data_IF_226109749827
#
_entry.id   IF_226109749827
#
_cell.length_a   1.000
_cell.length_b   1.000
_cell.length_c   1.000
_cell.angle_alpha   90.00
_cell.angle_beta   90.00
_cell.angle_gamma   90.00
#
_symmetry.space_group_name_H-M   'P 1'
#
loop_
_entity.id
_entity.type
_entity.pdbx_description
1 polymer ?
#
# COMPACT_ATOMS: atom_id res chain seq x y z
N UNK A 1 10.96 17.82 -7.15
CA UNK A 1 10.32 18.78 -6.62
C UNK A 1 11.57 19.26 -5.81
N UNK A 2 11.23 20.68 -5.76
CA UNK A 2 12.62 22.09 -5.06
C UNK A 2 12.00 21.85 -3.39
N UNK A 3 13.20 22.05 -2.52
CA UNK A 3 13.28 22.16 -1.40
C UNK A 3 14.41 23.09 -0.53
N UNK A 4 13.33 24.45 0.43
CA UNK A 4 14.48 25.33 0.61
C UNK A 4 14.62 25.45 1.88
N UNK A 5 15.97 24.94 2.23
CA UNK A 5 16.50 25.15 3.42
C UNK A 5 17.92 25.97 3.60
N UNK A 6 17.77 26.66 4.48
CA UNK A 6 18.81 27.54 5.05
C UNK A 6 19.01 28.82 4.35
N UNK A 7 18.42 28.83 2.93
CA UNK A 7 17.76 30.38 2.25
C UNK A 7 18.69 29.49 0.78
N UNK A 8 18.74 28.18 0.70
CA UNK A 8 19.31 27.49 -0.43
C UNK A 8 17.87 26.38 -0.85
N UNK A 9 18.14 26.85 -2.58
CA UNK A 9 16.82 25.83 -2.77
C UNK A 9 17.59 24.13 -3.61
N UNK A 10 17.20 23.43 -3.32
CA UNK A 10 17.59 21.89 -3.56
C UNK A 10 16.53 21.02 -4.79
N UNK A 11 17.28 21.09 -5.48
CA UNK A 11 16.38 19.89 -6.21
C UNK A 11 16.25 18.30 -5.83
N UNK A 12 14.84 18.02 -5.53
CA UNK A 12 14.29 16.33 -4.56
C UNK A 12 14.00 15.59 -5.71
N UNK A 13 14.88 14.10 -5.99
CA UNK A 13 14.62 13.11 -6.32
C UNK A 13 14.47 13.45 -7.99
N UNK A 14 15.46 14.01 -8.58
CA UNK A 14 16.83 14.45 -9.53
C UNK A 14 17.53 13.39 -9.75
N UNK A 15 17.94 12.51 -10.91
CA UNK A 15 19.67 12.11 -10.65
C UNK A 15 20.56 12.79 -10.71
N UNK A 16 21.75 12.50 -9.53
CA UNK A 16 22.67 13.63 -9.27
C UNK A 16 23.49 12.87 -11.02
N UNK A 17 23.78 13.94 -11.95
CA UNK A 17 24.66 13.54 -12.87
C UNK A 17 26.10 13.21 -12.69
N UNK A 18 26.71 14.38 -11.61
CA UNK A 18 27.74 13.97 -11.35
C UNK A 18 27.36 14.23 -9.81
N UNK A 19 28.53 13.09 -9.14
CA UNK A 19 28.54 12.62 -7.66
C UNK A 19 29.25 14.13 -6.59
N UNK A 20 30.09 14.80 -7.13
CA UNK A 20 30.29 16.07 -6.61
C UNK A 20 29.41 17.10 -6.49
N UNK A 21 28.39 17.01 -7.07
CA UNK A 21 27.10 18.30 -6.53
C UNK A 21 26.33 17.76 -5.51
N UNK A 22 27.12 18.14 -4.27
CA UNK A 22 27.04 18.33 -3.09
C UNK A 22 24.92 18.11 -2.81
N UNK A 23 24.95 19.42 -3.11
CA UNK A 23 23.33 19.65 -3.11
C UNK A 23 22.10 18.16 -3.76
N UNK A 24 23.03 17.98 -4.93
CA UNK A 24 22.08 16.65 -5.14
C UNK A 24 22.49 15.23 -4.39
N UNK A 25 23.53 15.32 -4.15
CA UNK A 25 23.85 13.57 -3.12
C UNK A 25 23.05 13.57 -1.73
N UNK A 26 22.98 14.79 -1.70
CA UNK A 26 22.79 14.50 -0.07
C UNK A 26 21.12 14.09 0.43
N UNK A 27 20.59 14.43 -0.33
CA UNK A 27 19.08 14.48 -0.16
C UNK A 27 18.23 13.01 -0.16
N UNK A 28 17.79 12.22 0.53
CA UNK A 28 17.16 11.00 0.49
C UNK A 28 15.73 11.62 1.35
N UNK A 29 15.45 10.60 0.83
CA UNK A 29 13.59 10.91 1.16
C UNK A 29 13.26 9.74 2.31
N UNK A 30 12.68 10.55 3.24
CA UNK A 30 12.38 9.56 4.62
C UNK A 30 11.21 8.70 4.02
N UNK A 31 11.34 7.36 4.95
CA UNK A 31 10.30 6.29 5.04
C UNK A 31 9.31 6.85 5.81
N UNK A 32 9.59 7.29 7.04
CA UNK A 32 8.51 8.14 7.67
C UNK A 32 8.73 9.60 8.36
N UNK A 33 7.60 10.52 8.36
CA UNK A 33 8.03 11.58 9.23
C UNK A 33 7.50 12.02 10.70
N UNK A 34 8.37 11.94 11.71
CA UNK A 34 7.83 12.01 13.26
C UNK A 34 7.14 13.40 13.21
N UNK A 35 6.91 14.60 11.83
CA UNK A 35 6.33 15.62 12.37
C UNK A 35 4.70 15.54 12.09
N UNK A 36 3.74 16.09 13.02
CA UNK A 36 2.36 15.85 12.87
C UNK A 36 1.82 16.88 12.24
N UNK A 37 2.52 18.01 11.31
CA UNK A 37 2.69 19.18 10.67
C UNK A 37 2.70 18.99 9.49
N UNK A 38 1.82 18.84 8.33
CA UNK A 38 1.83 18.13 6.77
C UNK A 38 2.33 19.87 6.17
N UNK A 39 2.23 21.21 6.83
CA UNK A 39 3.40 22.32 6.64
C UNK A 39 4.49 22.31 7.06
N UNK A 40 5.24 21.39 7.77
CA UNK A 40 6.61 21.52 7.59
C UNK A 40 7.43 20.79 6.89
N UNK A 41 8.73 21.32 6.18
CA UNK A 41 9.38 21.24 4.96
C UNK A 41 9.96 19.70 4.68
N UNK A 42 10.13 19.11 6.12
CA UNK A 42 10.50 17.73 5.82
C UNK A 42 8.87 16.41 5.74
N UNK A 43 7.52 17.08 5.87
CA UNK A 43 6.91 16.38 5.02
C UNK A 43 7.35 16.06 3.82
N UNK A 44 7.06 17.01 3.43
CA UNK A 44 7.57 16.90 1.40
C UNK A 44 8.89 15.87 1.56
N UNK A 45 9.38 15.39 1.98
CA UNK A 45 10.53 14.52 2.05
C UNK A 45 10.42 13.20 2.44
N UNK A 46 9.23 12.71 3.11
CA UNK A 46 8.39 11.77 3.17
C UNK A 46 8.03 10.86 1.96
N UNK A 47 8.51 9.64 1.94
CA UNK A 47 8.15 8.66 0.61
C UNK A 47 6.44 8.35 0.94
N UNK A 48 5.88 8.80 -0.09
CA UNK A 48 4.26 9.38 0.25
C UNK A 48 4.03 7.52 -0.76
N UNK A 49 4.41 6.43 -0.82
CA UNK A 49 4.07 5.27 -2.01
C UNK A 49 4.55 3.81 -1.49
N UNK A 50 4.84 4.09 0.22
CA UNK A 50 5.44 2.65 0.63
C UNK A 50 4.36 2.42 1.89
N UNK A 51 3.74 1.27 1.96
CA UNK A 51 2.83 0.66 2.32
C UNK A 51 3.80 -0.75 2.94
N UNK A 52 3.62 -0.89 4.71
CA UNK A 52 4.29 -2.03 5.37
C UNK A 52 3.12 -2.73 5.11
N UNK A 53 3.59 -4.02 4.66
CA UNK A 53 2.76 -5.66 4.98
C UNK A 53 3.32 -6.39 6.31
N UNK A 54 4.19 -6.24 6.54
CA UNK A 54 4.42 -7.59 7.36
C UNK A 54 6.49 -7.40 7.62
N UNK A 55 7.06 -7.88 8.53
CA UNK A 55 8.11 -8.00 8.90
C UNK A 55 9.31 -8.17 7.62
N UNK A 56 8.90 -9.77 6.94
CA UNK A 56 9.18 -10.33 6.47
C UNK A 56 7.70 -10.89 4.93
N UNK A 57 7.89 -10.55 3.45
CA UNK A 57 7.65 -10.93 2.58
C UNK A 57 8.30 -11.99 1.24
N UNK A 58 7.71 -13.06 1.31
CA UNK A 58 8.54 -14.14 -0.19
C UNK A 58 7.92 -13.54 -0.93
N UNK A 59 8.60 -14.03 -2.14
CA UNK A 59 8.04 -13.63 -3.97
C UNK A 59 7.19 -14.42 -4.18
N UNK A 60 7.29 -16.17 -3.57
CA UNK A 60 6.33 -17.23 -3.43
C UNK A 60 4.62 -17.00 -3.10
N UNK A 61 4.25 -17.30 -3.72
CA UNK A 61 2.77 -17.07 -3.64
C UNK A 61 2.12 -15.58 -2.92
N UNK A 62 3.37 -14.29 -2.97
CA UNK A 62 2.92 -13.29 -3.14
C UNK A 62 1.46 -12.93 -4.29
N UNK A 63 0.90 -12.29 -4.25
CA UNK A 63 -0.32 -11.65 -4.84
C UNK A 63 -0.78 -10.37 -3.81
N UNK A 64 -0.48 -8.93 -4.54
CA UNK A 64 -1.32 -7.68 -3.73
C UNK A 64 -1.94 -7.29 -5.29
N UNK A 65 -3.43 -6.69 -4.80
CA UNK A 65 -4.53 -6.01 -6.01
C UNK A 65 -4.79 -4.95 -5.05
N UNK A 66 -5.57 -4.04 -5.31
CA UNK A 66 -5.29 -2.77 -4.75
C UNK A 66 -7.41 -3.02 -5.37
N UNK A 67 -8.40 -2.51 -4.47
CA UNK A 67 -9.61 -2.25 -4.37
C UNK A 67 -10.05 -0.87 -4.47
N UNK A 68 -11.04 -0.87 -5.03
CA UNK A 68 -11.91 0.33 -4.69
C UNK A 68 -13.52 -0.20 -4.01
N UNK A 69 -13.94 0.65 -2.71
CA UNK A 69 -15.26 0.46 -2.81
C UNK A 69 -16.20 1.51 -3.01
N UNK A 70 -17.22 0.51 -4.25
CA UNK A 70 -18.28 1.57 -5.06
C UNK A 70 -19.69 2.31 -4.28
N UNK A 71 -19.51 3.42 -4.06
CA UNK A 71 -20.48 4.03 -3.78
C UNK A 71 -21.72 3.22 -3.71
N UNK A 72 -22.45 2.84 -4.87
CA UNK A 72 -23.43 2.45 -5.64
C UNK A 72 -24.11 0.93 -4.68
N UNK A 73 -22.55 0.29 -4.32
CA UNK A 73 -22.94 -1.25 -4.20
C UNK A 73 -22.53 -1.29 -2.71
N UNK A 74 -21.52 -0.77 -2.29
CA UNK A 74 -20.57 -1.26 -1.33
C UNK A 74 -19.56 -1.96 -1.50
N UNK A 75 -19.58 -2.62 -2.40
CA UNK A 75 -18.60 -3.92 -2.48
C UNK A 75 -17.39 -3.32 -3.56
N UNK A 76 -16.32 -4.24 -2.64
CA UNK A 76 -15.01 -3.70 -3.57
C UNK A 76 -14.78 -4.12 -4.58
N UNK A 77 -14.30 -3.27 -5.60
CA UNK A 77 -13.76 -3.47 -7.29
C UNK A 77 -12.67 -3.42 -6.98
N UNK A 78 -12.27 -4.38 -8.17
CA UNK A 78 -10.69 -4.50 -8.59
C UNK A 78 -10.60 -3.43 -9.85
N UNK A 79 -11.51 -2.39 -10.17
CA UNK A 79 -11.74 -1.35 -11.15
C UNK A 79 -12.56 -0.20 -10.61
N UNK A 80 -12.37 0.86 -11.36
CA UNK A 80 -12.82 2.35 -10.67
C UNK A 80 -13.73 2.40 -12.27
N UNK A 81 -14.97 2.25 -11.02
CA UNK A 81 -16.58 2.20 -12.35
C UNK A 81 -16.93 2.96 -12.85
N UNK A 82 -16.09 3.94 -13.93
CA UNK A 82 -16.02 4.66 -14.82
C UNK A 82 -15.84 4.02 -16.58
N UNK A 83 -16.61 4.22 -17.19
CA UNK A 83 -16.52 3.93 -18.65
C UNK A 83 -15.29 4.22 -19.27
N UNK A 84 -14.55 4.69 -18.85
CA UNK A 84 -13.26 4.96 -19.48
C UNK A 84 -12.37 3.48 -19.45
N UNK A 85 -12.10 3.68 -17.59
CA UNK A 85 -11.30 2.91 -17.36
C UNK A 85 -12.13 1.39 -16.90
N UNK A 86 -13.26 1.30 -16.78
CA UNK A 86 -14.01 -0.11 -16.14
C UNK A 86 -13.33 -1.23 -16.42
N UNK A 87 -12.75 -1.02 -17.80
CA UNK A 87 -12.06 -2.60 -18.32
C UNK A 87 -10.37 -3.13 -18.00
N UNK A 88 -10.17 -2.23 -17.42
CA UNK A 88 -9.06 -1.76 -16.66
C UNK A 88 -8.48 -1.97 -15.12
N UNK A 89 -7.67 -3.04 -14.92
CA UNK A 89 -7.78 -3.48 -13.05
C UNK A 89 -7.63 -2.24 -12.62
N UNK A 90 -7.74 -2.01 -11.45
CA UNK A 90 -6.87 -0.70 -10.89
C UNK A 90 -5.67 -0.73 -10.59
N UNK A 91 -5.05 -1.64 -9.70
CA UNK A 91 -3.73 -2.12 -10.25
C UNK A 91 -2.53 -1.79 -11.85
N UNK A 92 -3.36 -2.14 -12.31
CA UNK A 92 -2.68 -1.68 -13.55
C UNK A 92 -2.77 -0.06 -13.70
N UNK A 93 -4.09 0.65 -13.33
CA UNK A 93 -4.21 2.25 -13.73
C UNK A 93 -2.96 2.73 -12.98
N UNK A 94 -2.73 2.26 -11.84
CA UNK A 94 -1.83 2.87 -10.85
C UNK A 94 -0.19 2.45 -11.03
N UNK A 95 -0.38 1.87 -12.62
CA UNK A 95 1.19 1.84 -12.72
C UNK A 95 2.23 0.36 -12.13
N UNK A 96 0.92 -0.13 -11.24
CA UNK A 96 2.07 -1.29 -10.50
C UNK A 96 1.93 -2.99 -10.85
N UNK A 97 1.30 -2.74 -12.10
CA UNK A 97 1.35 -4.16 -12.94
C UNK A 97 1.77 -4.25 -14.16
N UNK A 98 2.89 -4.00 -14.43
CA UNK A 98 3.41 -3.97 -16.12
C UNK A 98 4.39 -5.17 -16.21
N UNK A 99 4.72 -5.82 -15.28
CA UNK A 99 5.50 -7.31 -15.23
C UNK A 99 4.44 -8.65 -15.12
N UNK A 100 5.15 -9.70 -15.98
CA UNK A 100 4.71 -10.92 -15.06
C UNK A 100 5.81 -11.74 -14.08
N UNK A 101 4.97 -12.68 -13.75
CA UNK A 101 5.83 -13.71 -12.77
C UNK A 101 7.32 -13.92 -13.25
N UNK A 102 8.23 -13.88 -14.52
CA UNK A 102 9.51 -13.49 -14.59
C UNK A 102 9.94 -11.92 -14.99
N UNK A 103 9.40 -11.32 -14.38
CA UNK A 103 9.83 -9.87 -14.45
C UNK A 103 9.82 -9.27 -15.94
N UNK A 104 9.00 -10.06 -16.73
CA UNK A 104 9.25 -9.46 -18.38
C UNK A 104 8.26 -8.50 -18.63
N UNK A 105 8.09 -7.48 -19.58
CA UNK A 105 6.51 -6.35 -19.42
C UNK A 105 5.54 -7.35 -20.34
N UNK A 106 5.02 -7.94 -19.42
CA UNK A 106 3.42 -8.71 -19.42
C UNK A 106 2.30 -8.25 -18.32
N UNK A 107 1.91 -7.36 -18.06
CA UNK A 107 0.93 -7.45 -17.06
C UNK A 107 0.24 -8.94 -16.71
N UNK A 108 0.12 -9.11 -15.21
CA UNK A 108 -0.40 -10.39 -14.80
C UNK A 108 -1.61 -10.46 -13.75
N UNK A 109 -2.14 -8.97 -13.64
CA UNK A 109 -2.93 -8.31 -12.67
C UNK A 109 -3.07 -8.39 -11.28
N UNK A 110 -1.93 -8.43 -11.13
CA UNK A 110 -1.12 -8.66 -9.57
C UNK A 110 0.37 -7.26 -9.67
N UNK A 111 0.44 -7.19 -8.18
CA UNK A 111 1.53 -5.81 -8.09
C UNK A 111 3.15 -6.52 -8.67
N UNK A 112 3.63 -6.11 -9.32
CA UNK A 112 4.66 -6.48 -9.46
C UNK A 112 6.14 -6.85 -8.70
N UNK A 113 6.09 -7.86 -8.16
CA UNK A 113 7.22 -8.26 -6.90
C UNK A 113 8.81 -8.53 -7.63
N UNK A 114 9.65 -6.94 -7.63
CA UNK A 114 10.78 -6.88 -7.34
C UNK A 114 11.43 -6.76 -6.32
N UNK A 115 12.26 -7.81 -5.82
CA UNK A 115 13.11 -7.23 -4.90
C UNK A 115 14.12 -6.53 -4.61
N UNK A 116 14.50 -5.66 -3.35
CA UNK A 116 14.99 -4.28 -3.12
C UNK A 116 14.47 -3.13 -4.36
N UNK A 117 13.06 -3.66 -4.96
CA UNK A 117 12.73 -2.04 -5.49
C UNK A 117 11.29 -1.83 -5.43
N UNK A 118 10.67 -2.89 -5.46
CA UNK A 118 8.77 -2.94 -5.65
C UNK A 118 8.38 -3.54 -4.14
N UNK A 119 8.99 -4.94 -3.84
CA UNK A 119 9.01 -5.35 -1.95
C UNK A 119 10.40 -5.04 -1.41
N UNK A 120 10.63 -4.56 -0.28
CA UNK A 120 11.78 -4.83 0.53
C UNK A 120 11.47 -5.02 2.07
N UNK A 121 11.97 -5.55 2.75
CA UNK A 121 11.66 -5.61 4.42
C UNK A 121 10.43 -5.50 4.87
N UNK A 122 9.30 -6.55 4.08
CA UNK A 122 8.06 -6.13 4.55
C UNK A 122 7.25 -5.15 3.82
N UNK A 123 7.74 -4.08 3.37
CA UNK A 123 6.95 -3.12 2.50
C UNK A 123 7.26 -3.14 0.87
N UNK A 124 5.61 -2.85 0.53
CA UNK A 124 5.88 -2.41 -1.00
C UNK A 124 5.47 -0.75 -0.77
N UNK A 125 6.27 -0.83 -2.60
CA UNK A 125 6.53 0.81 -2.74
C UNK A 125 6.21 0.90 -4.39
N UNK A 126 5.29 1.87 -4.03
CA UNK A 126 4.02 1.80 -5.31
C UNK A 126 5.50 2.67 -6.62
N UNK A 127 5.61 2.46 -7.96
CA UNK A 127 5.76 2.89 -8.44
C UNK A 127 6.13 4.98 -8.92
N UNK A 128 4.87 4.43 -8.47
CA UNK A 128 4.34 6.45 -8.53
C UNK A 128 4.26 6.63 -7.16
N UNK A 129 4.86 8.31 -7.46
CA UNK A 129 4.04 9.48 -5.99
C UNK A 129 2.92 9.26 -5.80
N UNK A 130 2.38 9.43 -4.94
CA UNK A 130 0.95 9.93 -4.66
C UNK A 130 -0.37 8.89 -5.06
N UNK A 131 -0.09 7.76 -5.31
CA UNK A 131 -0.53 6.77 -6.37
C UNK A 131 -1.77 6.91 -6.24
N UNK A 132 -2.31 7.21 -5.13
CA UNK A 132 -4.04 6.96 -4.82
C UNK A 132 -4.55 8.75 -5.04
N UNK A 133 -3.48 10.00 -5.19
CA UNK A 133 -3.81 11.19 -5.44
C UNK A 133 -3.60 11.48 -6.38
N UNK A 134 -2.86 12.63 -6.63
CA UNK A 134 -2.38 13.55 -7.99
C UNK A 134 -2.05 12.49 -9.15
N UNK A 135 -1.47 11.12 -9.02
CA UNK A 135 -1.58 10.22 -9.99
C UNK A 135 -2.39 9.80 -10.63
N UNK A 136 -3.15 9.32 -9.53
CA UNK A 136 -4.35 8.70 -9.99
C UNK A 136 -5.62 9.90 -10.70
N UNK A 137 -5.50 10.79 -10.03
CA UNK A 137 -6.18 11.81 -10.76
C UNK A 137 -5.92 12.22 -12.51
N UNK A 138 -4.48 12.12 -12.54
CA UNK A 138 -3.63 12.23 -13.98
C UNK A 138 -4.21 11.42 -15.04
N UNK A 139 -4.28 9.89 -14.51
CA UNK A 139 -4.26 9.32 -15.42
C UNK A 139 -5.66 9.05 -15.37
N UNK A 140 -6.93 9.02 -14.41
CA UNK A 140 -8.03 9.44 -15.12
C UNK A 140 -8.49 10.46 -16.05
N UNK A 141 -8.37 11.65 -15.75
CA UNK A 141 -8.44 12.49 -16.99
C UNK A 141 -7.67 12.30 -18.40
N UNK A 142 -6.81 11.59 -18.27
CA UNK A 142 -5.55 11.33 -19.20
C UNK A 142 -6.91 10.02 -19.82
N UNK A 143 -7.26 9.39 -19.81
CA UNK A 143 -8.16 8.41 -19.91
C UNK A 143 -9.65 8.89 -20.40
N UNK A 144 -9.80 10.52 -20.07
CA UNK A 144 -11.20 11.23 -20.61
C UNK A 144 -12.29 10.68 -19.49
N UNK A 145 -12.12 10.95 -18.48
CA UNK A 145 -12.94 10.93 -17.34
C UNK A 145 -12.62 12.58 -17.04
N UNK A 146 -13.84 12.69 -16.85
CA UNK A 146 -13.94 14.55 -16.35
C UNK A 146 -13.25 14.96 -15.47
N UNK A 147 -12.37 16.00 -15.03
CA UNK A 147 -11.82 16.75 -14.38
C UNK A 147 -12.99 16.66 -12.65
N UNK A 148 -13.73 16.73 -12.53
CA UNK A 148 -14.60 16.87 -11.08
C UNK A 148 -14.72 15.41 -10.64
N UNK A 149 -15.48 14.53 -12.08
CA UNK A 149 -14.95 12.67 -11.35
C UNK A 149 -13.96 12.15 -11.10
N UNK A 150 -13.04 13.17 -11.59
CA UNK A 150 -11.11 12.45 -11.49
C UNK A 150 -11.08 12.75 -9.80
N UNK A 151 -11.37 14.01 -9.53
CA UNK A 151 -11.02 14.68 -8.47
C UNK A 151 -11.53 13.72 -7.15
N UNK A 152 -13.20 13.44 -7.63
CA UNK A 152 -13.46 12.90 -6.05
C UNK A 152 -13.00 11.11 -6.23
N UNK A 153 -12.56 10.84 -7.07
CA UNK A 153 -11.91 8.92 -6.55
C UNK A 153 -10.40 9.62 -5.96
N UNK A 154 -9.66 10.65 -6.54
CA UNK A 154 -8.71 11.01 -5.61
C UNK A 154 -8.31 11.38 -4.51
N UNK A 155 -7.21 10.96 -3.77
CA UNK A 155 -7.42 11.04 -2.26
C UNK A 155 -6.00 11.85 -2.08
N UNK A 156 -5.84 12.96 -2.64
CA UNK A 156 -5.09 13.68 -1.86
C UNK A 156 -4.53 13.99 -0.48
N UNK A 157 -5.49 14.21 0.33
CA UNK A 157 -5.49 14.79 1.77
C UNK A 157 -4.77 12.50 2.30
N UNK A 158 -4.92 12.06 1.90
CA UNK A 158 -4.29 11.07 2.21
C UNK A 158 -2.52 11.21 2.49
N UNK A 159 -2.16 12.66 1.38
CA UNK A 159 -0.66 12.86 1.10
C UNK A 159 -0.26 13.99 2.04
N UNK A 160 -1.65 15.02 2.15
CA UNK A 160 -1.07 16.22 2.18
C UNK A 160 -1.76 16.63 3.85
N UNK A 161 -2.32 15.61 4.39
CA UNK A 161 -3.04 15.88 5.57
C UNK A 161 -2.40 14.85 6.97
N UNK A 162 -2.97 14.73 7.79
CA UNK A 162 -2.88 13.71 8.67
C UNK A 162 -3.50 12.96 9.00
N UNK A 163 -3.05 11.54 9.25
CA UNK A 163 -3.77 10.38 9.18
C UNK A 163 -5.22 10.62 9.98
N UNK A 164 -5.46 11.34 10.97
CA UNK A 164 -6.32 11.52 11.50
C UNK A 164 -7.29 12.26 10.62
N UNK A 165 -6.71 13.93 9.76
CA UNK A 165 -7.63 14.25 9.09
C UNK A 165 -8.22 13.12 7.78
N UNK A 166 -6.93 12.63 7.30
CA UNK A 166 -7.74 11.55 6.38
C UNK A 166 -8.61 10.79 5.80
N UNK A 167 -8.56 10.20 7.46
CA UNK A 167 -9.63 8.96 8.08
C UNK A 167 -11.01 9.62 8.33
N UNK A 168 -11.30 10.83 8.51
CA UNK A 168 -12.27 11.92 8.75
C UNK A 168 -13.37 12.01 6.97
N UNK A 169 -12.39 11.61 6.21
CA UNK A 169 -13.03 12.02 4.66
C UNK A 169 -13.59 10.33 4.34
N UNK A 170 -14.67 9.72 5.20
CA UNK A 170 -14.64 8.33 4.55
C UNK A 170 -15.07 8.78 2.97
N UNK A 171 -15.71 9.58 2.06
CA UNK A 171 -16.06 9.27 0.66
C UNK A 171 -15.00 9.47 -0.19
N UNK A 172 -13.69 9.59 -0.03
CA UNK A 172 -12.48 9.53 -0.36
C UNK A 172 -11.71 8.17 0.01
N UNK A 173 -11.70 7.46 1.44
CA UNK A 173 -11.17 6.40 2.28
C UNK A 173 -11.77 5.04 1.89
N UNK A 174 -12.18 4.68 0.35
CA UNK A 174 -12.18 3.44 -0.50
C UNK A 174 -11.49 3.02 -0.71
N UNK A 175 -10.07 3.23 -0.44
CA UNK A 175 -8.97 1.94 -1.14
C UNK A 175 -8.91 1.14 -0.37
N UNK A 176 -8.16 -0.22 -0.58
CA UNK A 176 -8.07 -1.33 0.11
C UNK A 176 -6.87 -2.26 -0.53
N UNK A 177 -5.77 -2.58 -0.37
CA UNK A 177 -4.84 -3.41 -0.31
C UNK A 177 -5.36 -4.66 -0.04
N UNK A 178 -5.28 -5.56 -0.84
CA UNK A 178 -5.62 -6.83 -0.45
C UNK A 178 -4.77 -8.18 -1.58
N UNK A 179 -4.32 -9.23 -0.27
CA UNK A 179 -3.57 -10.50 -1.31
C UNK A 179 -3.12 -10.71 0.15
N UNK A 180 -2.07 -11.82 -0.62
CA UNK A 180 -1.77 -13.04 0.17
C UNK A 180 -0.05 -12.66 0.09
N UNK A 181 0.95 -13.03 1.01
CA UNK A 181 1.92 -13.08 1.15
C UNK A 181 2.74 -14.71 2.18
N UNK A 182 3.55 -15.03 1.48
CA UNK A 182 4.38 -16.18 2.41
C UNK A 182 5.20 -15.33 3.74
N UNK A 183 4.91 -16.00 4.70
CA UNK A 183 5.84 -15.18 5.70
C UNK A 183 6.92 -15.82 6.08
N UNK A 184 8.14 -15.22 6.41
CA UNK A 184 9.62 -16.17 7.23
C UNK A 184 9.22 -16.90 8.13
N UNK A 185 8.50 -16.22 9.18
CA UNK A 185 8.18 -17.14 10.58
C UNK A 185 6.60 -17.95 10.37
N UNK A 186 6.59 -18.89 10.43
CA UNK A 186 6.21 -20.19 10.38
C UNK A 186 4.77 -19.77 11.13
N UNK A 187 4.89 -19.18 12.04
CA UNK A 187 3.38 -19.31 12.91
C UNK A 187 2.99 -17.72 13.71
N UNK A 188 3.90 -17.10 13.26
CA UNK A 188 3.24 -15.47 13.00
C UNK A 188 3.46 -14.20 12.37
N UNK A 189 2.56 -13.98 12.42
CA UNK A 189 2.30 -13.42 10.90
C UNK A 189 1.80 -11.87 11.75
N UNK A 190 2.55 -10.77 10.99
CA UNK A 190 2.39 -9.53 11.27
C UNK A 190 0.89 -8.69 10.60
N UNK A 191 0.59 -7.96 11.06
CA UNK A 191 -1.04 -7.06 10.65
C UNK A 191 -0.51 -5.83 10.05
N UNK A 192 1.19 -5.33 10.42
CA UNK A 192 1.61 -4.27 9.02
C UNK A 192 0.65 -2.90 10.51
N UNK A 193 -0.13 -3.27 11.51
CA UNK A 193 -1.12 -2.46 12.19
C UNK A 193 -0.63 -2.57 13.80
N UNK A 194 -0.73 -1.27 14.56
CA UNK A 194 -0.77 -1.56 15.96
C UNK A 194 -2.11 -1.12 16.45
N UNK A 195 -2.39 -1.48 18.02
CA UNK A 195 -3.57 -1.16 18.66
C UNK A 195 -5.02 -1.38 17.53
N UNK A 196 -5.17 -2.39 16.55
CA UNK A 196 -6.23 -3.47 16.27
C UNK A 196 -7.23 -3.66 16.99
N UNK A 197 -8.49 -3.17 16.50
CA UNK A 197 -9.58 -3.60 17.21
C UNK A 197 -9.49 -5.10 17.15
N UNK A 198 -10.38 -5.77 18.53
CA UNK A 198 -10.73 -6.68 18.55
C UNK A 198 -11.69 -7.53 18.13
N UNK A 199 -11.54 -8.35 17.46
CA UNK A 199 -12.88 -9.10 16.89
C UNK A 199 -12.91 -8.91 15.11
N UNK A 200 -11.79 -7.53 14.83
CA UNK A 200 -11.61 -7.33 13.19
C UNK A 200 -10.41 -8.08 12.71
N UNK A 201 -10.04 -9.38 13.06
CA UNK A 201 -9.54 -10.14 12.46
C UNK A 201 -9.44 -11.61 12.04
N UNK A 202 -9.65 -11.77 10.78
CA UNK A 202 -10.19 -13.26 10.02
C UNK A 202 -9.27 -14.23 9.66
N UNK A 203 -8.60 -15.21 10.17
CA UNK A 203 -7.57 -16.02 9.76
C UNK A 203 -8.77 -17.12 9.57
N UNK A 204 -7.77 -17.42 7.99
CA UNK A 204 -8.24 -18.75 6.92
C UNK A 204 -6.99 -19.52 6.64
N UNK A 205 -7.59 -20.49 6.64
CA UNK A 205 -6.14 -21.49 5.79
C UNK A 205 -6.63 -22.56 5.02
N UNK A 206 -6.31 -22.70 3.98
CA UNK A 206 -6.75 -23.39 3.00
C UNK A 206 -8.71 -22.98 2.52
N UNK A 207 -8.91 -21.87 2.50
CA UNK A 207 -10.25 -21.30 2.61
C UNK A 207 -10.79 -21.68 3.88
N UNK A 208 -10.57 -22.12 4.75
CA UNK A 208 -11.18 -22.69 6.04
C UNK A 208 -11.09 -21.57 6.68
N UNK A 209 -11.96 -21.32 7.42
CA UNK A 209 -12.14 -20.10 8.49
C UNK A 209 -11.95 -20.70 9.60
N UNK A 210 -10.59 -20.08 10.41
CA UNK A 210 -9.91 -20.73 11.58
C UNK A 210 -10.31 -19.74 12.81
N UNK A 211 -10.33 -20.43 14.04
CA UNK A 211 -10.98 -20.19 15.44
C UNK A 211 -10.39 -19.66 16.76
N UNK A 212 -10.54 -17.99 16.85
CA UNK A 212 -9.29 -17.64 17.39
C UNK A 212 -9.22 -18.35 19.17
N UNK A 213 -8.39 -18.25 19.57
CA UNK A 213 -7.79 -18.73 20.52
C UNK A 213 -7.30 -20.50 20.76
N UNK A 214 -8.41 -21.33 19.26
CA UNK A 214 -7.99 -22.81 19.47
C UNK A 214 -7.07 -22.88 18.13
N UNK A 215 -7.01 -22.27 17.20
CA UNK A 215 -6.08 -22.44 16.02
C UNK A 215 -5.48 -21.02 15.33
N UNK A 216 -5.45 -20.04 16.33
CA UNK A 216 -4.59 -18.71 16.45
C UNK A 216 -4.91 -17.74 17.73
N UNK A 217 -3.83 -16.96 18.13
CA UNK A 217 -4.36 -15.94 18.80
C UNK A 217 -3.97 -14.64 18.24
N UNK A 218 -4.95 -13.50 18.93
CA UNK A 218 -4.45 -11.91 18.13
C UNK A 218 -3.76 -11.51 19.18
N UNK A 219 -2.13 -10.81 19.08
CA UNK A 219 -1.58 -9.79 19.90
C UNK A 219 -2.61 -8.26 19.09
N UNK A 220 -3.40 -7.81 20.02
CA UNK A 220 -3.96 -7.07 19.22
C UNK A 220 -3.29 -5.22 19.26
N UNK A 221 -2.32 -5.58 20.32
CA UNK A 221 -1.70 -4.29 20.44
C UNK A 221 -0.62 -4.43 19.89
N UNK A 222 0.12 -5.32 19.24
CA UNK A 222 1.08 -5.17 18.44
C UNK A 222 0.92 -5.72 16.73
N UNK A 223 -0.33 -5.94 16.80
CA UNK A 223 -0.88 -5.85 15.49
C UNK A 223 -0.23 -7.49 14.85
N UNK A 224 0.01 -8.53 15.91
CA UNK A 224 0.12 -9.99 15.47
C UNK A 224 -0.62 -10.94 15.38
N UNK A 225 -0.62 -11.81 14.32
CA UNK A 225 -1.44 -13.21 14.47
C UNK A 225 -0.13 -14.56 15.14
N UNK A 226 -0.80 -14.96 15.72
CA UNK A 226 0.07 -16.06 16.04
C UNK A 226 -0.48 -17.43 15.65
N UNK A 227 -0.22 -18.46 14.64
CA UNK A 227 -1.14 -19.21 14.83
C UNK A 227 -0.63 -21.06 15.65
N UNK A 228 -1.58 -21.42 16.52
CA UNK A 228 -1.70 -22.33 17.23
C UNK A 228 -1.24 -23.65 16.49
N UNK A 229 -2.07 -24.00 15.43
CA UNK A 229 -2.54 -25.32 14.70
C UNK A 229 -1.42 -26.03 14.16
N UNK A 230 -0.74 -26.46 14.76
CA UNK A 230 0.89 -27.41 14.39
C UNK A 230 0.78 -27.90 13.09
N UNK A 231 -0.68 -28.55 13.09
CA UNK A 231 -1.10 -29.40 11.27
C UNK A 231 -1.18 -27.88 10.82
N UNK A 232 -1.47 -27.19 10.60
CA UNK A 232 -1.63 -25.76 9.39
C UNK A 232 -0.24 -25.55 9.30
N UNK A 233 0.73 -25.37 10.08
CA UNK A 233 2.28 -24.89 10.08
C UNK A 233 2.40 -25.91 9.36
N UNK A 234 3.11 -27.24 9.98
CA UNK A 234 3.85 -28.40 9.30
C UNK A 234 3.26 -28.91 7.67
N UNK A 235 1.96 -28.32 7.18
CA UNK A 235 1.45 -28.69 5.88
C UNK A 235 1.58 -27.77 5.11
N UNK A 236 2.25 -26.50 5.81
CA UNK A 236 2.69 -25.43 4.97
C UNK A 236 1.44 -24.69 4.00
N UNK A 237 0.41 -25.14 4.42
CA UNK A 237 -1.40 -24.48 4.09
C UNK A 237 -0.93 -22.99 4.34
N UNK A 238 -1.33 -22.25 3.10
CA UNK A 238 -1.61 -21.42 3.27
C UNK A 238 -2.68 -20.12 3.84
N UNK A 239 -2.13 -19.30 5.49
CA UNK A 239 -2.75 -19.01 5.88
C UNK A 239 -3.12 -17.49 5.36
N UNK A 240 -4.21 -16.97 5.44
CA UNK A 240 -4.75 -15.62 4.68
C UNK A 240 -5.53 -14.98 6.18
N UNK A 241 -4.81 -13.62 5.99
CA UNK A 241 -5.23 -12.90 7.38
C UNK A 241 -5.75 -11.54 6.49
N UNK A 242 -7.26 -11.59 7.42
CA UNK A 242 -7.66 -10.55 6.58
C UNK A 242 -7.98 -9.31 7.58
N UNK A 243 -8.09 -7.89 8.30
CA UNK A 243 -8.72 -6.78 8.59
C UNK A 243 -9.80 -5.78 7.86
N UNK A 244 -10.49 -6.21 8.90
CA UNK A 244 -11.78 -5.32 8.30
C UNK A 244 -11.64 -4.08 8.43
N UNK A 245 -10.28 -3.60 8.56
CA UNK A 245 -10.55 -1.97 8.72
C UNK A 245 -8.67 -2.17 8.01
N UNK A 246 -8.08 -2.96 7.41
CA UNK A 246 -6.95 -2.53 6.55
C UNK A 246 -7.07 -1.56 5.80
N UNK A 247 -7.13 -0.18 6.22
CA UNK A 247 -7.26 0.96 5.32
C UNK A 247 -6.33 1.60 4.94
N UNK A 248 -5.82 2.15 3.99
CA UNK A 248 -4.70 2.40 3.19
C UNK A 248 -3.64 3.96 4.60
N UNK A 249 -4.20 3.33 5.33
CA UNK A 249 -2.84 4.41 6.32
C UNK A 249 -1.33 4.07 6.97
N UNK A 250 -0.57 4.73 6.59
CA UNK A 250 0.76 4.50 6.81
C UNK A 250 1.29 5.28 8.43
#
# INVERSE_FOLDING_TARGET
YEYTYGGQTYQVGEFASDVTDVNKALFVKALKNTSNNPQQGNWKLMMKNVYYLASSVEREKFRLDVKYQSDTTGVYLSYIPEQQVKDQTLIKLLGADRLDNNNKAHPNGYFDFVEGYTVSNGRVFFPEAEPFGSYLYDRLVSAGVSADKAASYAFTELYDSTKTIAKQIAEKDKFLLQGQYKGTSANVISLGAYNVPQGSVVVTAGGVRLTEGSDYTVDYSAGEVTILNQSIIDAGTAVNVSLAYMRLFM
#
